data_IF_918502576632
#
_entry.id   IF_918502576632
#
_cell.length_a   1.000
_cell.length_b   1.000
_cell.length_c   1.000
_cell.angle_alpha   90.00
_cell.angle_beta   90.00
_cell.angle_gamma   90.00
#
_symmetry.space_group_name_H-M   'P 1'
#
loop_
_entity.id
_entity.type
_entity.pdbx_description
1 polymer ?
#
# COMPACT_ATOMS: atom_id res chain seq x y z
N UNK A 1 -15.94 -1.93 22.29
CA UNK A 1 -14.95 -2.98 21.59
C UNK A 1 -15.65 -3.35 20.09
N UNK A 2 -16.43 -3.85 19.73
CA UNK A 2 -16.87 -4.46 18.62
C UNK A 2 -16.18 -4.16 16.90
N UNK A 3 -16.40 -2.90 17.15
CA UNK A 3 -15.43 -2.01 15.89
C UNK A 3 -14.46 -1.71 15.40
N UNK A 4 -13.58 -1.49 16.64
CA UNK A 4 -12.08 -1.97 16.55
C UNK A 4 -11.62 -3.35 16.06
N UNK A 5 -12.52 -4.74 16.73
CA UNK A 5 -12.55 -6.30 16.33
C UNK A 5 -12.59 -6.14 14.54
N UNK A 6 -13.83 -5.97 14.11
CA UNK A 6 -14.32 -5.64 12.93
C UNK A 6 -13.10 -5.19 11.81
N UNK A 7 -12.61 -3.91 12.13
CA UNK A 7 -11.68 -3.15 11.20
C UNK A 7 -10.60 -4.24 11.55
N UNK A 8 -9.99 -4.58 12.39
CA UNK A 8 -8.77 -5.91 12.70
C UNK A 8 -9.02 -6.40 11.71
N UNK A 9 -10.36 -7.13 12.17
CA UNK A 9 -10.21 -8.38 10.27
C UNK A 9 -10.21 -8.05 9.11
N UNK A 10 -11.18 -6.89 9.48
CA UNK A 10 -10.83 -6.55 7.87
C UNK A 10 -9.69 -6.26 7.12
N UNK A 11 -8.74 -6.04 7.76
CA UNK A 11 -7.02 -5.94 7.39
C UNK A 11 -6.40 -7.55 7.28
N UNK A 12 -7.37 -7.70 8.31
CA UNK A 12 -6.20 -9.19 8.41
C UNK A 12 -6.63 -10.02 7.43
N UNK A 13 -7.65 -9.93 7.17
CA UNK A 13 -8.71 -10.70 5.33
C UNK A 13 -8.29 -10.19 4.37
N UNK A 14 -8.11 -8.56 4.06
CA UNK A 14 -7.18 -8.30 2.59
C UNK A 14 -5.79 -8.56 2.80
N UNK A 15 -5.16 -8.76 3.72
CA UNK A 15 -3.88 -9.35 3.67
C UNK A 15 -3.30 -10.80 3.21
N UNK A 16 -4.40 -11.45 3.51
CA UNK A 16 -4.48 -13.14 2.97
C UNK A 16 -5.53 -13.36 1.87
N UNK A 17 -6.26 -12.37 1.44
CA UNK A 17 -6.93 -12.72 0.13
C UNK A 17 -5.97 -11.91 -0.48
N UNK A 18 -5.79 -10.86 -0.54
CA UNK A 18 -5.14 -10.17 -1.85
C UNK A 18 -4.02 -9.86 -2.08
N UNK A 19 -3.33 -10.57 -3.17
CA UNK A 19 -1.75 -10.54 -3.76
C UNK A 19 -1.45 -9.30 -3.77
N UNK A 20 -1.82 -8.43 -4.32
CA UNK A 20 -0.98 -6.84 -4.25
C UNK A 20 -1.10 -6.45 -3.05
N UNK A 21 -2.02 -6.37 -1.97
CA UNK A 21 -2.14 -6.28 -0.31
C UNK A 21 -0.35 -7.20 0.22
N UNK A 22 -0.48 -8.19 -0.10
CA UNK A 22 0.81 -9.13 0.35
C UNK A 22 2.07 -8.46 -0.22
N UNK A 23 2.14 -8.43 -2.01
CA UNK A 23 3.14 -7.40 -2.33
C UNK A 23 3.48 -5.92 -1.14
N UNK A 24 2.61 -4.91 -0.72
CA UNK A 24 3.02 -4.00 -0.05
C UNK A 24 3.46 -4.18 1.28
N UNK A 25 2.69 -5.16 1.56
CA UNK A 25 3.26 -5.53 3.04
C UNK A 25 4.76 -5.94 3.37
N UNK A 26 5.49 -7.07 1.74
CA UNK A 26 6.34 -7.14 1.55
C UNK A 26 7.33 -5.94 1.64
N UNK A 27 7.12 -5.40 0.91
CA UNK A 27 7.76 -4.12 -0.29
C UNK A 27 7.63 -2.79 1.35
N UNK A 28 6.89 -2.68 2.27
CA UNK A 28 6.87 -1.84 3.02
C UNK A 28 8.09 -2.68 4.14
N UNK A 29 8.00 -3.96 4.70
CA UNK A 29 9.27 -4.41 5.21
C UNK A 29 10.25 -4.61 5.28
N UNK A 30 10.67 -4.78 3.72
CA UNK A 30 12.11 -3.99 3.36
C UNK A 30 12.53 -2.95 3.12
N UNK A 31 11.42 -1.60 2.96
CA UNK A 31 12.08 -0.58 3.29
C UNK A 31 11.89 -0.35 4.84
N UNK A 32 11.13 -0.84 5.46
CA UNK A 32 11.97 -0.29 7.05
C UNK A 32 12.83 -0.89 7.19
N UNK A 33 13.26 -2.52 6.52
CA UNK A 33 14.49 -2.87 7.39
C UNK A 33 15.68 -1.92 6.84
N UNK A 34 15.46 -1.57 5.28
CA UNK A 34 16.61 -0.83 4.48
C UNK A 34 16.88 1.09 5.35
N UNK A 35 15.84 1.28 5.75
CA UNK A 35 15.86 2.27 6.59
C UNK A 35 16.64 2.33 7.97
N UNK A 36 16.11 1.16 8.92
CA UNK A 36 17.05 0.73 9.97
C UNK A 36 18.53 0.59 9.37
N UNK A 37 18.73 -0.02 8.39
CA UNK A 37 20.16 -0.66 8.13
C UNK A 37 20.91 0.45 7.53
N UNK A 38 20.40 1.73 7.27
CA UNK A 38 20.84 2.74 6.63
C UNK A 38 20.98 3.70 7.69
N UNK A 39 20.40 3.88 8.60
CA UNK A 39 20.75 4.59 9.90
C UNK A 39 20.32 6.18 9.29
N UNK A 40 18.63 6.06 8.62
CA UNK A 40 18.33 7.16 8.32
C UNK A 40 17.93 8.18 9.11
N UNK A 41 17.36 9.16 8.85
CA UNK A 41 16.76 10.49 9.86
C UNK A 41 15.33 9.94 10.57
N UNK A 42 14.87 10.27 11.45
CA UNK A 42 13.73 10.57 11.78
C UNK A 42 12.63 10.87 11.55
N UNK A 43 13.17 12.15 10.69
CA UNK A 43 12.13 12.62 9.29
C UNK A 43 11.95 11.79 8.35
N UNK A 44 13.55 11.46 7.80
CA UNK A 44 12.83 10.57 6.43
C UNK A 44 12.07 9.05 6.74
N UNK A 45 12.70 8.76 8.32
CA UNK A 45 11.63 7.46 8.87
C UNK A 45 10.07 7.71 8.49
N UNK A 46 9.65 8.81 9.28
CA UNK A 46 8.45 9.76 9.19
C UNK A 46 7.58 8.87 8.01
N UNK A 47 8.71 10.19 6.78
CA UNK A 47 8.31 9.73 5.59
C UNK A 47 7.64 8.83 4.60
N UNK A 48 8.61 7.65 4.90
CA UNK A 48 8.73 6.10 4.42
C UNK A 48 7.57 5.56 4.94
N UNK A 49 7.45 5.78 6.50
CA UNK A 49 6.64 5.59 7.17
C UNK A 49 4.78 6.04 6.56
N UNK A 50 4.79 7.24 6.85
CA UNK A 50 3.35 8.00 5.80
C UNK A 50 3.02 7.40 4.69
N UNK A 51 4.15 7.11 3.92
CA UNK A 51 3.69 6.00 2.49
C UNK A 51 3.66 5.19 2.46
N UNK A 52 4.07 4.27 3.39
CA UNK A 52 3.55 2.76 3.42
C UNK A 52 2.33 2.75 4.05
N UNK A 53 1.91 3.77 5.45
CA UNK A 53 0.48 3.85 5.43
C UNK A 53 -1.11 4.08 4.44
N UNK A 54 0.13 5.25 3.59
CA UNK A 54 -0.82 5.25 2.65
C UNK A 54 -1.30 4.66 1.63
N UNK A 55 -0.08 3.88 0.97
CA UNK A 55 -0.51 2.67 0.19
C UNK A 55 -1.43 1.72 0.93
N UNK A 56 -0.83 1.08 2.01
CA UNK A 56 -1.77 -0.07 2.74
C UNK A 56 -3.48 0.43 2.47
N UNK A 57 -3.79 1.74 3.30
CA UNK A 57 -4.98 2.29 3.35
C UNK A 57 -5.69 2.49 1.91
N UNK A 58 -4.88 2.83 1.09
CA UNK A 58 -5.60 2.95 -0.59
C UNK A 58 -5.52 1.48 -1.04
N UNK A 59 -4.83 0.44 -0.98
CA UNK A 59 -5.40 -0.83 -1.12
C UNK A 59 -6.39 -1.47 -0.33
N UNK A 60 -6.53 -1.16 0.76
CA UNK A 60 -7.69 -1.71 1.40
C UNK A 60 -9.12 -0.73 1.00
N UNK A 61 -9.01 -0.10 0.15
CA UNK A 61 -9.97 0.84 -0.31
C UNK A 61 -9.88 0.37 -1.61
N UNK A 62 -9.08 0.06 -2.33
CA UNK A 62 -9.47 -1.02 -3.50
C UNK A 62 -9.77 -2.13 -3.55
N UNK A 63 -9.34 -2.61 -2.33
CA UNK A 63 -10.00 -3.96 -2.20
C UNK A 63 -11.96 -4.12 -1.82
N UNK A 64 -12.19 -2.86 -0.88
CA UNK A 64 -13.27 -2.72 -0.54
C UNK A 64 -14.72 -2.30 -1.80
N UNK A 65 -14.42 -1.10 -2.88
CA UNK A 65 -14.55 -1.23 -3.89
C UNK A 65 -14.47 -2.52 -4.86
N UNK A 66 -13.79 -3.42 -5.20
CA UNK A 66 -13.90 -4.70 -6.11
C UNK A 66 -14.62 -5.50 -5.38
N UNK A 67 -14.72 -5.45 -4.00
CA UNK A 67 -15.70 -6.53 -3.63
C UNK A 67 -16.94 -5.83 -3.50
N UNK A 68 -17.26 -4.57 -3.64
CA UNK A 68 -18.88 -3.79 -3.94
C UNK A 68 -19.52 -3.96 -5.09
N UNK A 69 -18.17 -3.66 -5.98
CA UNK A 69 -18.59 -4.09 -8.04
C UNK A 69 -19.24 -5.63 -7.77
N UNK A 70 -18.01 -6.44 -7.29
CA UNK A 70 -18.10 -8.31 -7.38
C UNK A 70 -19.59 -8.12 -6.95
N UNK A 71 -19.91 -7.44 -5.92
CA UNK A 71 -21.23 -7.80 -4.94
C UNK A 71 -22.68 -7.47 -6.14
N UNK A 72 -22.81 -6.33 -6.90
CA UNK A 72 -23.30 -5.63 -7.26
C UNK A 72 -23.72 -6.46 -8.78
N UNK A 73 -22.95 -7.00 -9.01
CA UNK A 73 -22.89 -7.79 -10.61
C UNK A 73 -21.52 -8.13 -11.06
N UNK A 74 -21.57 -9.56 -11.86
CA UNK A 74 -20.92 -10.45 -12.12
C UNK A 74 -20.30 -10.27 -13.80
N UNK A 75 -21.16 -9.66 -14.13
CA UNK A 75 -21.05 -9.36 -15.63
C UNK A 75 -19.98 -8.13 -15.88
N UNK A 76 -19.01 -8.04 -16.95
CA UNK A 76 -18.27 -7.24 -17.68
C UNK A 76 -19.05 -5.62 -17.69
N UNK A 77 -19.62 -4.82 -17.12
CA UNK A 77 -20.42 -3.52 -17.38
C UNK A 77 -19.02 -2.51 -17.08
N UNK A 78 -19.55 -1.38 -17.93
CA UNK A 78 -18.24 -0.38 -18.62
C UNK A 78 -18.08 0.41 -17.17
N UNK A 79 -19.29 0.19 -16.48
CA UNK A 79 -19.14 1.42 -15.35
C UNK A 79 -18.47 0.35 -14.05
N UNK A 80 -18.24 -0.98 -13.96
CA UNK A 80 -17.87 -1.77 -13.12
C UNK A 80 -16.70 -1.49 -12.77
N UNK A 81 -16.12 -2.16 -14.26
CA UNK A 81 -14.41 -2.27 -15.05
C UNK A 81 -14.21 -0.28 -14.58
N UNK A 82 -14.65 0.45 -14.90
CA UNK A 82 -14.37 1.96 -14.65
C UNK A 82 -14.13 2.04 -13.44
N UNK A 83 -14.84 1.38 -12.06
CA UNK A 83 -14.47 1.10 -10.69
C UNK A 83 -13.27 0.73 -10.26
N UNK A 84 -13.54 0.08 -10.70
CA UNK A 84 -12.23 -1.01 -10.13
C UNK A 84 -10.70 -0.68 -10.81
N UNK A 85 -10.68 -0.11 -11.78
CA UNK A 85 -9.41 0.39 -12.68
C UNK A 85 -9.19 1.80 -12.05
N UNK A 86 -10.23 2.55 -11.78
CA UNK A 86 -10.14 3.68 -10.96
C UNK A 86 -9.10 3.82 -9.60
N UNK A 87 -9.84 2.26 -8.89
CA UNK A 87 -9.50 2.26 -7.53
C UNK A 87 -7.71 1.37 -7.46
N UNK A 88 -7.75 0.85 -8.14
CA UNK A 88 -6.45 0.24 -8.22
C UNK A 88 -5.30 1.33 -9.25
N UNK A 89 -5.73 2.14 -10.01
CA UNK A 89 -4.93 3.17 -10.26
C UNK A 89 -4.33 4.33 -9.23
N UNK A 90 -5.28 4.45 -8.37
CA UNK A 90 -4.95 5.06 -6.94
C UNK A 90 -3.96 4.26 -5.90
N UNK A 91 -4.14 3.34 -5.66
CA UNK A 91 -2.66 2.61 -5.50
C UNK A 91 -1.51 2.55 -6.30
N UNK A 92 -1.80 2.59 -7.49
CA UNK A 92 -0.49 2.70 -8.41
C UNK A 92 0.68 3.93 -7.91
N UNK A 93 -0.50 5.34 -8.15
CA UNK A 93 -0.13 6.59 -8.12
C UNK A 93 0.43 7.06 -6.89
N UNK A 94 0.25 6.18 -5.65
CA UNK A 94 0.31 6.23 -3.87
C UNK A 94 1.76 5.22 -4.01
N UNK A 95 2.29 4.04 -4.74
CA UNK A 95 2.40 3.06 -4.77
C UNK A 95 4.18 3.88 -5.62
N UNK A 96 4.06 4.54 -6.61
CA UNK A 96 4.69 5.01 -7.38
C UNK A 96 5.78 6.52 -6.59
N UNK A 97 4.51 6.73 -6.19
CA UNK A 97 5.09 8.23 -5.02
C UNK A 97 5.81 7.69 -4.10
N UNK A 98 5.09 6.69 -3.10
CA UNK A 98 6.18 5.89 -2.06
C UNK A 98 7.60 5.11 -2.57
N UNK A 99 7.76 4.74 -3.56
CA UNK A 99 8.88 3.99 -4.33
C UNK A 99 9.97 5.29 -4.66
N UNK A 100 9.33 6.49 -5.05
CA UNK A 100 10.34 7.85 -5.55
C UNK A 100 10.99 8.42 -4.53
N UNK A 101 10.06 8.11 -3.41
CA UNK A 101 10.09 8.44 -1.99
C UNK A 101 11.40 8.07 -1.59
N UNK A 102 11.35 6.52 -1.26
CA UNK A 102 12.46 6.01 -0.61
C UNK A 102 13.51 5.79 -1.48
N UNK A 103 13.74 6.00 -2.91
CA UNK A 103 14.92 5.99 -3.98
C UNK A 103 15.20 6.85 -3.43
N UNK A 104 15.22 8.37 -3.35
CA UNK A 104 15.35 9.37 -3.16
C UNK A 104 16.41 10.02 -1.86
N UNK A 105 15.08 9.25 -0.77
CA UNK A 105 16.23 9.15 0.83
C UNK A 105 17.35 8.08 0.70
N UNK A 106 16.94 6.58 0.31
CA UNK A 106 18.48 6.13 0.36
C UNK A 106 19.46 6.01 -0.83
N UNK A 107 19.37 6.67 -1.70
CA UNK A 107 20.30 6.86 -3.15
C UNK A 107 21.77 7.20 -2.23
N UNK A 108 21.43 8.74 -1.51
CA UNK A 108 22.71 9.27 -0.63
C UNK A 108 23.18 8.02 0.16
N UNK A 109 22.72 7.51 1.21
CA UNK A 109 23.15 6.46 2.14
C UNK A 109 23.80 5.39 1.53
N UNK A 110 23.41 5.34 -0.12
CA UNK A 110 23.88 3.81 -0.70
C UNK A 110 25.27 4.08 -1.27
N UNK A 111 25.00 5.56 -2.03
CA UNK A 111 26.16 6.09 -2.51
C UNK A 111 27.63 6.36 -1.52
N UNK A 112 27.28 6.84 -0.32
CA UNK A 112 27.89 7.11 0.43
C UNK A 112 29.09 5.90 1.01
N UNK A 113 28.21 4.43 0.50
CA UNK A 113 28.85 3.20 0.99
C UNK A 113 29.79 2.91 -0.23
N UNK A 114 29.90 3.24 -0.83
CA UNK A 114 30.87 2.71 -2.40
C UNK A 114 31.98 3.65 -2.14
#
# INVERSE_FOLDING_TARGET
MRPFWFAVQGILHAARTERNMRIHLIASLLVGIFAIWLETTSMENLLLFGWIILVISLELLNTAVERTVDLVTSDVKPLAKQAKDVAAGAVLIASFGAAVTALVIFLPYLLALV
#
